data_IF_394328367690
#
_entry.id   IF_394328367690
#
_cell.length_a   1.000
_cell.length_b   1.000
_cell.length_c   1.000
_cell.angle_alpha   90.00
_cell.angle_beta   90.00
_cell.angle_gamma   90.00
#
_symmetry.space_group_name_H-M   'P 1'
#
loop_
_entity.id
_entity.type
_entity.pdbx_description
1 polymer ?
#
# COMPACT_ATOMS: atom_id res chain seq x y z
N UNK A 1 -20.27 54.37 -8.29
CA UNK A 1 -19.92 53.39 -7.99
C UNK A 1 -20.51 52.01 -7.76
N UNK A 2 -20.71 51.34 -9.05
CA UNK A 2 -21.76 50.50 -9.27
C UNK A 2 -21.38 48.74 -8.99
N UNK A 3 -22.05 48.29 -7.65
CA UNK A 3 -21.47 46.72 -7.66
C UNK A 3 -22.22 45.84 -8.33
N UNK A 4 -21.60 45.69 -9.14
CA UNK A 4 -21.65 44.12 -10.19
C UNK A 4 -21.54 42.72 -8.93
N UNK A 5 -22.36 42.35 -8.92
CA UNK A 5 -22.73 41.09 -7.56
C UNK A 5 -22.80 39.95 -8.89
N UNK A 6 -21.99 39.40 -9.53
CA UNK A 6 -21.38 38.46 -10.30
C UNK A 6 -22.86 36.96 -9.46
N UNK A 7 -24.05 36.81 -10.24
CA UNK A 7 -24.50 35.63 -10.03
C UNK A 7 -24.24 34.35 -10.36
N UNK A 8 -23.54 33.42 -9.50
CA UNK A 8 -23.56 32.09 -9.94
C UNK A 8 -24.84 31.35 -10.11
N UNK A 9 -25.18 31.15 -10.79
CA UNK A 9 -26.08 30.38 -11.57
C UNK A 9 -25.90 28.47 -11.49
N UNK A 10 -26.42 28.18 -10.06
CA UNK A 10 -26.45 26.55 -9.33
C UNK A 10 -27.32 25.76 -10.46
N UNK A 11 -26.55 24.79 -10.93
CA UNK A 11 -27.11 23.88 -11.99
C UNK A 11 -27.72 22.75 -11.17
N UNK A 12 -28.96 23.10 -10.39
CA UNK A 12 -29.84 21.76 -9.78
C UNK A 12 -29.78 20.32 -10.47
N UNK A 13 -28.40 19.59 -9.85
CA UNK A 13 -28.69 17.79 -10.50
C UNK A 13 -29.77 17.15 -9.63
N UNK A 14 -31.17 17.18 -10.27
CA UNK A 14 -32.52 16.90 -10.10
C UNK A 14 -31.60 15.35 -10.06
N UNK A 15 -32.38 15.13 -8.73
CA UNK A 15 -32.38 13.60 -8.46
C UNK A 15 -33.86 12.90 -9.08
N UNK A 16 -33.34 11.91 -10.49
CA UNK A 16 -34.62 11.42 -11.72
C UNK A 16 -34.74 9.99 -10.66
N UNK A 17 -36.34 10.17 -9.96
CA UNK A 17 -36.69 8.80 -9.76
C UNK A 17 -36.87 7.80 -10.72
N UNK A 18 -36.72 6.65 -10.62
CA UNK A 18 -36.22 5.73 -11.56
C UNK A 18 -37.68 5.04 -11.66
N UNK A 19 -38.57 5.64 -12.49
CA UNK A 19 -40.04 4.69 -13.37
C UNK A 19 -39.12 3.60 -14.43
N UNK A 20 -38.87 2.46 -14.23
CA UNK A 20 -38.54 1.54 -15.21
C UNK A 20 -39.38 0.97 -16.06
N UNK A 21 -39.86 1.49 -17.39
CA UNK A 21 -40.47 0.17 -18.38
C UNK A 21 -39.73 -0.70 -19.20
N UNK A 22 -39.65 -1.64 -19.67
CA UNK A 22 -38.73 -2.70 -20.25
C UNK A 22 -38.69 -2.47 -21.69
N UNK A 23 -37.99 -1.48 -21.85
CA UNK A 23 -37.42 -0.92 -23.12
C UNK A 23 -36.39 0.42 -23.17
N UNK A 24 -35.28 0.09 -22.77
CA UNK A 24 -34.13 1.06 -23.08
C UNK A 24 -32.59 0.30 -22.95
N UNK A 25 -32.41 0.07 -24.20
CA UNK A 25 -30.80 0.32 -24.63
C UNK A 25 -30.82 1.39 -23.82
N UNK A 26 -29.63 1.64 -22.65
CA UNK A 26 -28.76 3.01 -22.56
C UNK A 26 -28.22 3.60 -23.50
N UNK A 27 -28.87 4.61 -24.37
CA UNK A 27 -28.53 5.67 -25.72
C UNK A 27 -28.93 7.12 -24.71
N UNK A 28 -28.60 7.27 -23.74
CA UNK A 28 -29.24 9.05 -23.61
C UNK A 28 -27.80 9.72 -23.80
N UNK A 29 -28.70 10.20 -25.27
CA UNK A 29 -28.13 11.32 -25.50
C UNK A 29 -26.37 11.87 -26.36
N UNK A 30 -25.89 11.49 -27.35
CA UNK A 30 -25.75 12.26 -28.47
C UNK A 30 -25.07 13.42 -28.44
N UNK A 31 -23.78 13.16 -28.44
CA UNK A 31 -22.67 13.27 -29.43
C UNK A 31 -22.56 13.00 -30.60
N UNK A 32 -23.34 12.55 -31.78
CA UNK A 32 -22.92 12.24 -32.89
C UNK A 32 -21.58 12.27 -33.04
N UNK A 33 -20.53 11.63 -33.08
CA UNK A 33 -18.79 11.68 -33.30
C UNK A 33 -18.77 12.20 -34.59
N UNK A 34 -17.91 13.32 -34.83
CA UNK A 34 -18.23 12.81 -36.10
C UNK A 34 -17.23 11.41 -36.93
N UNK A 35 -17.49 11.47 -37.79
CA UNK A 35 -16.85 10.45 -38.67
C UNK A 35 -15.28 10.66 -38.68
N UNK A 36 -14.83 11.49 -37.97
CA UNK A 36 -13.10 11.95 -38.26
C UNK A 36 -12.90 11.43 -36.87
N UNK A 37 -13.70 12.01 -35.64
CA UNK A 37 -13.26 11.36 -34.40
C UNK A 37 -13.90 10.06 -33.90
N UNK A 38 -14.22 9.52 -35.40
CA UNK A 38 -15.35 7.92 -34.64
C UNK A 38 -13.77 7.21 -35.34
N UNK A 39 -13.72 7.62 -36.74
CA UNK A 39 -12.24 7.08 -37.04
C UNK A 39 -10.66 7.34 -35.95
N UNK A 40 -10.10 8.53 -35.93
CA UNK A 40 -9.42 8.69 -34.47
C UNK A 40 -9.52 7.77 -33.63
N UNK A 41 -10.75 7.47 -33.12
CA UNK A 41 -10.84 6.85 -31.62
C UNK A 41 -10.48 5.38 -32.35
N UNK A 42 -11.19 4.86 -33.28
CA UNK A 42 -10.49 3.45 -33.86
C UNK A 42 -8.89 3.45 -33.85
N UNK A 43 -8.52 4.58 -34.38
CA UNK A 43 -6.76 4.57 -34.69
C UNK A 43 -5.59 4.11 -33.57
N UNK A 44 -6.55 5.03 -32.57
CA UNK A 44 -5.76 5.33 -31.29
C UNK A 44 -6.14 3.90 -30.88
N UNK A 45 -7.46 3.06 -30.49
CA UNK A 45 -7.75 1.69 -29.98
C UNK A 45 -6.80 1.20 -30.53
N UNK A 46 -6.46 0.98 -32.27
CA UNK A 46 -5.87 -0.61 -32.87
C UNK A 46 -4.31 0.00 -32.66
N UNK A 47 -3.90 1.26 -32.84
CA UNK A 47 -2.47 1.18 -32.33
C UNK A 47 -2.10 2.25 -34.12
N UNK A 48 -2.77 2.52 -34.87
CA UNK A 48 -1.98 3.23 -35.85
C UNK A 48 -2.06 4.79 -35.49
N UNK A 49 -0.17 4.30 -35.30
CA UNK A 49 0.63 5.61 -35.08
C UNK A 49 0.63 6.69 -36.11
N UNK A 50 0.61 6.53 -37.64
CA UNK A 50 1.20 7.00 -38.80
C UNK A 50 -0.42 7.87 -38.40
N UNK A 51 -1.61 7.32 -38.57
CA UNK A 51 -2.94 7.70 -38.53
C UNK A 51 -3.06 8.83 -37.40
N UNK A 52 -2.94 8.18 -36.40
CA UNK A 52 -3.28 9.05 -35.08
C UNK A 52 -2.30 10.30 -35.27
N UNK A 53 -0.98 10.32 -35.93
CA UNK A 53 0.04 11.15 -35.79
C UNK A 53 -0.19 12.41 -36.86
N UNK A 54 -1.05 12.37 -37.92
CA UNK A 54 -1.43 12.53 -39.40
C UNK A 54 -2.51 13.49 -38.60
N UNK A 55 -4.24 13.06 -38.38
CA UNK A 55 -4.89 13.35 -37.69
C UNK A 55 -4.65 14.49 -36.36
N UNK A 56 -3.70 14.17 -35.67
CA UNK A 56 -3.34 15.52 -34.82
C UNK A 56 -2.61 16.74 -35.16
N UNK A 57 -1.70 16.32 -36.58
CA UNK A 57 -1.11 17.50 -37.17
C UNK A 57 -1.89 17.95 -38.39
N UNK A 58 -2.76 17.57 -38.71
CA UNK A 58 -3.75 18.33 -39.83
C UNK A 58 -4.91 18.29 -39.32
N UNK A 59 -6.03 18.12 -38.57
CA UNK A 59 -7.31 18.42 -38.41
C UNK A 59 -7.22 19.47 -37.23
N UNK A 60 -7.49 20.73 -37.31
CA UNK A 60 -7.94 21.32 -36.53
C UNK A 60 -9.26 21.72 -35.92
N UNK A 61 -10.33 20.85 -36.26
CA UNK A 61 -11.61 20.50 -36.08
C UNK A 61 -12.02 19.73 -35.25
N UNK A 62 -10.62 18.43 -35.23
CA UNK A 62 -10.92 17.28 -34.03
C UNK A 62 -11.00 17.66 -32.83
N UNK A 63 -11.62 17.62 -32.29
CA UNK A 63 -11.64 16.90 -30.39
C UNK A 63 -10.89 16.13 -29.75
N UNK A 64 -9.78 16.25 -29.15
CA UNK A 64 -8.80 15.20 -28.98
C UNK A 64 -9.43 14.43 -28.12
N UNK A 65 -10.46 15.49 -26.95
CA UNK A 65 -10.51 14.77 -25.79
C UNK A 65 -12.18 13.68 -26.18
N UNK A 66 -12.53 13.92 -27.10
CA UNK A 66 -14.00 12.97 -27.70
C UNK A 66 -14.07 11.58 -26.86
N UNK A 67 -14.89 11.02 -26.99
CA UNK A 67 -15.26 9.64 -26.14
C UNK A 67 -16.04 9.05 -26.70
N UNK A 68 -15.65 7.85 -26.72
CA UNK A 68 -16.66 6.65 -27.57
C UNK A 68 -18.25 6.76 -26.74
N UNK A 69 -18.90 5.24 -27.04
CA UNK A 69 -19.85 4.89 -26.63
C UNK A 69 -20.20 4.32 -25.01
N UNK A 70 -18.60 4.28 -24.45
CA UNK A 70 -18.75 3.80 -23.21
C UNK A 70 -17.84 4.94 -22.11
N UNK A 71 -18.00 6.01 -22.91
CA UNK A 71 -17.77 7.55 -22.81
C UNK A 71 -16.11 7.61 -22.20
N UNK A 72 -15.30 6.51 -22.78
CA UNK A 72 -13.60 6.81 -23.04
C UNK A 72 -13.14 7.80 -24.15
N UNK A 73 -11.83 8.30 -23.62
CA UNK A 73 -11.14 8.79 -24.12
C UNK A 73 -10.20 8.13 -25.17
N UNK A 74 -9.23 8.98 -26.58
CA UNK A 74 -8.27 8.26 -27.13
C UNK A 74 -7.26 7.13 -25.89
N UNK A 75 -6.85 8.82 -25.29
CA UNK A 75 -5.48 7.85 -23.81
C UNK A 75 -5.75 6.81 -23.05
N UNK A 76 -7.36 6.67 -22.55
CA UNK A 76 -7.82 5.85 -21.93
C UNK A 76 -7.53 4.05 -22.82
N UNK A 77 -8.00 4.41 -23.97
CA UNK A 77 -8.35 3.41 -24.86
C UNK A 77 -6.63 3.24 -25.27
N UNK A 78 -5.78 3.95 -25.51
CA UNK A 78 -4.46 3.55 -26.46
C UNK A 78 -3.58 3.21 -24.93
N UNK A 79 -3.79 3.55 -23.61
CA UNK A 79 -3.42 3.02 -22.32
C UNK A 79 -4.23 1.59 -22.13
N UNK A 80 -5.07 1.52 -22.09
CA UNK A 80 -5.59 -0.06 -22.28
C UNK A 80 -4.99 -1.37 -22.62
N UNK A 81 -4.81 -0.78 -24.23
CA UNK A 81 -3.96 -1.46 -24.89
C UNK A 81 -2.42 -1.44 -25.32
N UNK A 82 -1.88 -0.91 -24.10
CA UNK A 82 -0.98 -0.73 -24.30
C UNK A 82 0.23 -0.43 -24.94
N UNK A 83 -0.50 0.71 -26.23
CA UNK A 83 0.29 2.20 -27.31
C UNK A 83 0.87 2.89 -26.46
N UNK A 84 2.35 2.72 -26.40
CA UNK A 84 2.88 3.85 -25.58
C UNK A 84 3.55 4.85 -26.65
N UNK A 85 3.64 4.46 -27.80
CA UNK A 85 3.86 5.51 -28.85
C UNK A 85 2.94 6.56 -28.65
N UNK A 86 1.37 5.96 -29.04
CA UNK A 86 0.17 7.17 -29.09
C UNK A 86 0.07 7.74 -27.94
N UNK A 87 0.75 6.92 -26.59
CA UNK A 87 0.54 7.74 -25.74
C UNK A 87 1.04 9.13 -25.36
N UNK A 88 2.20 8.69 -25.93
CA UNK A 88 3.45 9.79 -25.74
C UNK A 88 3.14 10.74 -27.04
N UNK A 89 2.57 10.46 -28.09
CA UNK A 89 2.17 11.41 -28.99
C UNK A 89 1.27 12.41 -28.62
N UNK A 90 -0.35 11.81 -27.62
CA UNK A 90 -1.22 12.28 -27.13
C UNK A 90 -0.93 13.15 -25.98
N UNK A 91 0.46 12.45 -25.14
CA UNK A 91 0.34 13.35 -23.66
C UNK A 91 1.53 14.52 -24.41
N UNK A 92 1.91 15.01 -25.32
CA UNK A 92 2.41 16.11 -25.71
C UNK A 92 0.85 16.96 -26.09
N UNK A 93 -0.37 16.89 -26.06
CA UNK A 93 -0.98 17.80 -26.51
C UNK A 93 -1.60 18.30 -25.17
N UNK A 94 -1.55 19.81 -25.03
CA UNK A 94 -1.61 20.26 -23.55
C UNK A 94 -3.40 20.07 -22.87
N UNK A 95 -3.95 20.30 -23.86
CA UNK A 95 -5.31 20.10 -23.39
C UNK A 95 -6.27 18.61 -22.98
N UNK A 96 -5.41 17.65 -22.91
CA UNK A 96 -6.00 16.23 -21.88
C UNK A 96 -6.80 16.24 -21.31
N UNK A 97 -7.76 15.57 -21.11
CA UNK A 97 -8.86 15.30 -20.05
C UNK A 97 -8.34 13.86 -19.25
N UNK A 98 -8.91 13.48 -18.60
CA UNK A 98 -9.00 12.72 -18.00
C UNK A 98 -7.41 11.62 -17.97
N UNK A 99 -6.26 12.72 -17.99
CA UNK A 99 -5.00 11.77 -17.87
C UNK A 99 -4.72 10.93 -16.40
N UNK A 100 -5.76 11.22 -15.25
CA UNK A 100 -5.59 10.93 -14.06
C UNK A 100 -6.24 9.30 -13.82
N UNK A 101 -6.92 9.22 -14.52
CA UNK A 101 -7.84 8.02 -14.38
C UNK A 101 -6.97 6.60 -15.86
N UNK A 102 -6.29 7.40 -17.06
CA UNK A 102 -5.58 6.67 -17.33
C UNK A 102 -4.28 6.41 -16.79
N UNK A 103 -3.99 6.81 -15.77
CA UNK A 103 -2.66 6.97 -15.02
C UNK A 103 -2.84 5.77 -14.33
N UNK A 104 -4.35 5.60 -13.10
CA UNK A 104 -4.81 4.75 -12.52
C UNK A 104 -4.72 3.64 -13.10
N UNK A 105 -5.34 3.61 -14.62
CA UNK A 105 -5.67 2.59 -15.45
C UNK A 105 -4.18 1.42 -15.66
N UNK A 106 -2.99 2.42 -16.35
CA UNK A 106 -1.85 1.70 -16.16
C UNK A 106 -1.54 1.32 -15.42
N UNK A 107 -1.45 2.31 -13.86
CA UNK A 107 -1.12 1.19 -12.53
C UNK A 107 -1.52 0.36 -12.39
N UNK A 108 -3.35 -0.36 -12.70
CA UNK A 108 -3.47 -1.57 -12.09
C UNK A 108 -2.99 -2.81 -13.30
N UNK A 109 -2.81 -2.16 -14.74
CA UNK A 109 -2.20 -3.12 -15.59
C UNK A 109 -0.67 -3.73 -15.28
N UNK A 110 0.03 -3.02 -14.38
CA UNK A 110 1.25 -2.51 -14.66
C UNK A 110 2.19 -2.55 -15.64
N UNK A 111 1.62 -1.73 -16.36
CA UNK A 111 2.28 -0.68 -17.35
C UNK A 111 3.51 0.18 -17.29
N UNK A 112 4.80 -0.21 -16.95
CA UNK A 112 5.74 0.69 -16.25
C UNK A 112 5.99 1.89 -16.82
N UNK A 113 6.45 1.02 -18.02
CA UNK A 113 6.85 2.35 -19.32
C UNK A 113 6.02 3.50 -19.59
N UNK A 114 4.33 3.14 -19.76
CA UNK A 114 3.40 4.12 -19.71
C UNK A 114 2.97 4.95 -18.29
N UNK A 115 3.54 4.27 -17.49
CA UNK A 115 3.30 5.35 -15.95
C UNK A 115 4.09 6.35 -16.14
N UNK A 116 5.56 5.97 -16.71
CA UNK A 116 6.31 6.75 -16.56
C UNK A 116 6.40 7.81 -17.62
N UNK A 117 5.79 7.42 -18.65
CA UNK A 117 5.66 8.75 -19.47
C UNK A 117 4.44 9.32 -19.61
N UNK A 118 3.73 8.78 -18.43
CA UNK A 118 2.21 9.82 -18.01
C UNK A 118 3.11 10.56 -16.93
N UNK A 119 3.79 10.39 -15.76
CA UNK A 119 4.61 11.04 -15.22
C UNK A 119 5.25 11.55 -15.41
N UNK A 120 5.94 11.81 -16.56
CA UNK A 120 6.40 12.55 -17.28
C UNK A 120 6.15 14.32 -17.79
N UNK A 121 4.40 14.32 -17.80
CA UNK A 121 3.36 14.77 -18.24
C UNK A 121 3.39 16.17 -17.14
N UNK A 122 3.24 17.43 -17.47
CA UNK A 122 3.54 18.79 -16.91
C UNK A 122 2.51 18.58 -15.72
N UNK A 123 0.96 18.16 -16.06
CA UNK A 123 -0.32 18.20 -14.95
C UNK A 123 0.43 17.14 -13.60
N UNK A 124 1.39 16.40 -13.76
CA UNK A 124 1.94 15.90 -12.44
C UNK A 124 3.44 16.22 -11.81
N UNK A 125 4.20 17.57 -12.37
CA UNK A 125 4.91 17.97 -11.96
C UNK A 125 5.02 18.33 -10.73
N UNK A 126 3.64 19.24 -10.46
CA UNK A 126 3.59 19.86 -8.81
C UNK A 126 4.17 18.54 -7.85
N UNK A 127 3.51 17.15 -7.64
CA UNK A 127 3.26 15.99 -7.34
C UNK A 127 1.89 16.31 -6.42
N UNK A 128 1.37 17.42 -6.05
CA UNK A 128 0.34 17.89 -5.09
C UNK A 128 -0.84 16.66 -5.13
N UNK A 129 -0.91 16.28 -6.59
CA UNK A 129 -2.20 15.75 -7.68
C UNK A 129 -1.37 14.35 -7.19
N UNK A 130 -0.50 13.80 -6.86
CA UNK A 130 -0.32 12.36 -6.79
C UNK A 130 -0.81 11.99 -4.83
N UNK A 131 -0.56 12.62 -4.28
CA UNK A 131 -1.32 12.04 -2.96
C UNK A 131 -2.00 12.83 -2.64
N UNK A 132 -3.03 14.01 -2.95
CA UNK A 132 -4.71 14.04 -3.14
C UNK A 132 -5.59 13.02 -3.42
N UNK A 133 -6.21 13.08 -3.00
CA UNK A 133 -7.45 11.54 -3.15
C UNK A 133 -8.47 11.74 -4.10
N UNK A 134 -8.49 11.35 -4.79
CA UNK A 134 -9.96 12.34 -6.20
C UNK A 134 -10.85 13.23 -5.21
N UNK A 135 -11.84 12.25 -3.86
CA UNK A 135 -13.00 12.96 -3.41
C UNK A 135 -12.31 14.64 -2.85
N UNK A 136 -10.62 14.77 -2.57
CA UNK A 136 -10.67 15.92 -2.09
C UNK A 136 -10.21 17.12 -3.38
N UNK A 137 -9.80 16.10 -4.38
CA UNK A 137 -9.94 17.28 -5.77
C UNK A 137 -11.07 17.24 -6.47
N UNK A 138 -12.37 17.12 -5.84
CA UNK A 138 -13.81 17.12 -6.33
C UNK A 138 -13.96 18.96 -5.87
N UNK A 139 -13.09 19.84 -5.16
CA UNK A 139 -13.61 20.87 -4.93
C UNK A 139 -12.87 21.59 -6.13
N UNK A 140 -12.66 21.17 -7.36
CA UNK A 140 -11.54 22.08 -7.89
C UNK A 140 -12.26 21.83 -9.54
N UNK A 141 -14.11 20.83 -9.87
CA UNK A 141 -14.40 20.95 -10.69
C UNK A 141 -13.64 20.53 -11.93
N UNK A 142 -12.99 19.04 -11.90
CA UNK A 142 -11.35 18.97 -12.42
C UNK A 142 -12.18 16.97 -13.31
N UNK A 143 -12.18 17.49 -14.37
CA UNK A 143 -12.54 16.04 -14.82
C UNK A 143 -11.21 14.71 -14.83
N UNK A 144 -10.44 14.84 -14.21
CA UNK A 144 -8.79 14.65 -13.88
C UNK A 144 -9.02 12.98 -14.32
N UNK A 145 -10.23 12.74 -12.69
CA UNK A 145 -9.71 11.50 -12.34
C UNK A 145 -11.07 10.74 -13.18
N UNK A 146 -12.09 10.98 -13.95
CA UNK A 146 -12.95 10.82 -14.05
C UNK A 146 -12.76 9.67 -15.43
N UNK A 147 -13.81 8.68 -14.94
CA UNK A 147 -13.68 7.53 -16.68
C UNK A 147 -14.58 7.72 -17.27
N UNK A 148 -15.34 8.64 -16.88
CA UNK A 148 -17.12 8.51 -17.68
C UNK A 148 -17.37 9.69 -17.39
N UNK A 149 -18.64 10.56 -17.67
CA UNK A 149 -19.73 11.59 -16.81
C UNK A 149 -20.27 11.61 -15.84
N UNK A 150 -20.67 9.97 -15.55
CA UNK A 150 -21.13 9.19 -14.09
C UNK A 150 -19.98 8.97 -13.09
N UNK A 151 -19.42 9.00 -13.19
CA UNK A 151 -18.07 8.98 -12.50
C UNK A 151 -16.37 8.15 -12.76
N UNK A 152 -15.75 7.86 -11.42
CA UNK A 152 -14.33 7.35 -11.55
C UNK A 152 -14.22 5.95 -11.75
N UNK A 153 -13.30 4.96 -12.12
CA UNK A 153 -13.09 3.78 -12.28
C UNK A 153 -12.94 2.90 -10.91
N UNK A 154 -12.07 3.39 -10.00
CA UNK A 154 -11.72 3.47 -8.76
C UNK A 154 -12.71 4.14 -7.78
N UNK A 155 -12.56 3.67 -6.71
CA UNK A 155 -12.86 4.19 -5.69
C UNK A 155 -12.45 5.59 -5.39
N UNK A 156 -13.14 6.85 -4.97
CA UNK A 156 -12.31 8.09 -5.02
C UNK A 156 -11.35 8.89 -3.96
N UNK A 157 -11.65 7.54 -2.63
CA UNK A 157 -10.57 7.81 -1.72
C UNK A 157 -9.09 7.06 -2.62
N UNK A 158 -9.29 5.87 -3.30
CA UNK A 158 -7.79 5.76 -3.75
C UNK A 158 -6.93 6.40 -4.91
N UNK A 159 -5.98 6.51 -4.46
CA UNK A 159 -4.91 7.17 -4.62
C UNK A 159 -3.69 6.68 -5.65
N UNK A 160 -2.68 7.08 -6.34
CA UNK A 160 -2.22 6.49 -7.53
C UNK A 160 -1.21 5.49 -6.75
N UNK A 161 -0.38 5.53 -5.60
CA UNK A 161 0.01 5.27 -4.33
C UNK A 161 -0.38 3.74 -3.87
N UNK A 162 -1.36 4.42 -3.56
CA UNK A 162 -2.40 3.05 -3.09
C UNK A 162 -2.75 2.18 -3.92
N UNK A 163 -3.20 2.33 -5.08
CA UNK A 163 -3.63 1.27 -6.09
C UNK A 163 -2.47 0.35 -6.35
N UNK A 164 -0.93 0.98 -6.55
CA UNK A 164 0.20 0.50 -6.83
C UNK A 164 0.38 -0.30 -5.90
N UNK A 165 0.19 -0.27 -4.11
CA UNK A 165 1.04 -0.83 -3.62
C UNK A 165 -0.58 -1.97 -3.25
N UNK A 166 -1.87 -1.94 -3.41
CA UNK A 166 -2.78 -2.86 -3.47
C UNK A 166 -2.55 -4.22 -4.60
N UNK A 167 -1.75 -3.52 -5.84
CA UNK A 167 -1.36 -4.48 -7.11
C UNK A 167 0.12 -4.91 -6.84
N UNK A 168 0.38 -4.54 -5.73
CA UNK A 168 2.22 -5.35 -5.87
C UNK A 168 2.90 -4.97 -6.96
N UNK A 169 2.79 -3.57 -7.36
CA UNK A 169 4.11 -3.56 -8.13
C UNK A 169 5.08 -2.54 -7.95
N UNK A 170 6.14 -3.07 -7.88
CA UNK A 170 7.52 -2.64 -7.13
C UNK A 170 8.22 -1.60 -7.77
N UNK A 171 8.10 -1.97 -9.11
CA UNK A 171 8.85 -0.94 -9.77
C UNK A 171 7.69 0.82 -9.67
N UNK A 172 6.30 0.48 -10.25
CA UNK A 172 5.49 1.54 -10.01
C UNK A 172 5.43 1.83 -8.51
N UNK A 173 5.84 1.51 -7.88
CA UNK A 173 5.53 1.97 -6.17
C UNK A 173 7.10 2.97 -5.71
N UNK A 174 7.96 2.42 -6.30
CA UNK A 174 9.26 2.93 -6.21
C UNK A 174 9.50 4.35 -7.14
N UNK A 175 9.00 4.27 -8.14
CA UNK A 175 8.48 5.27 -8.94
C UNK A 175 7.99 6.59 -8.21
N UNK A 176 6.70 6.18 -8.17
CA UNK A 176 5.80 7.17 -7.26
C UNK A 176 6.43 7.54 -6.09
N UNK A 177 6.87 6.33 -5.26
CA UNK A 177 8.14 7.08 -4.15
C UNK A 177 9.03 8.45 -4.33
N UNK A 178 9.45 8.11 -5.60
CA UNK A 178 10.92 8.72 -5.74
C UNK A 178 10.30 10.36 -6.24
N UNK A 179 9.19 10.10 -6.88
CA UNK A 179 8.23 11.78 -6.99
C UNK A 179 7.49 12.22 -5.60
N UNK A 180 8.11 11.76 -4.52
CA UNK A 180 7.28 12.40 -3.33
C UNK A 180 6.08 11.41 -2.54
N UNK A 181 5.26 10.96 -3.55
CA UNK A 181 4.10 10.20 -3.15
C UNK A 181 4.13 8.80 -2.20
N UNK A 182 3.52 9.63 -1.21
CA UNK A 182 3.43 8.66 -0.05
C UNK A 182 2.13 8.58 0.84
N UNK A 183 1.69 7.48 1.41
CA UNK A 183 0.48 7.21 1.80
C UNK A 183 0.21 7.55 3.07
N UNK A 184 -0.57 8.44 3.27
CA UNK A 184 -0.79 8.77 4.40
C UNK A 184 -1.26 8.17 6.01
N UNK A 185 -0.95 8.52 6.44
CA UNK A 185 -1.24 7.36 7.79
C UNK A 185 -3.23 7.90 8.06
N UNK A 186 -4.03 6.76 8.35
CA UNK A 186 -5.04 7.00 8.82
C UNK A 186 -5.09 7.77 10.21
N UNK A 187 -5.76 8.62 10.39
CA UNK A 187 -6.44 8.79 11.88
C UNK A 187 -6.89 7.76 13.02
N UNK A 188 -6.35 7.91 14.31
CA UNK A 188 -6.79 6.73 15.26
C UNK A 188 -8.46 6.88 14.95
N UNK A 189 -8.97 5.86 14.94
CA UNK A 189 -10.90 5.11 15.07
C UNK A 189 -11.20 6.56 16.25
N UNK A 190 -11.12 7.27 17.26
CA UNK A 190 -11.82 7.58 18.04
C UNK A 190 -11.37 9.28 17.82
N UNK A 191 -10.25 9.45 16.66
CA UNK A 191 -10.00 10.79 17.05
C UNK A 191 -11.35 11.74 16.40
N UNK A 192 -11.32 12.55 17.09
CA UNK A 192 -12.34 13.87 17.07
C UNK A 192 -11.93 14.89 16.47
N UNK A 193 -10.82 14.96 15.41
CA UNK A 193 -10.64 16.56 14.55
C UNK A 193 -12.08 16.61 13.56
N UNK A 194 -11.60 17.56 13.49
CA UNK A 194 -12.49 18.25 12.38
C UNK A 194 -12.57 18.05 11.25
N UNK A 195 -11.61 17.64 10.46
CA UNK A 195 -11.52 17.01 9.45
C UNK A 195 -12.45 15.70 9.45
N UNK A 196 -11.74 14.83 10.01
CA UNK A 196 -12.57 13.23 10.37
C UNK A 196 -13.91 13.09 10.69
N UNK A 197 -14.53 14.04 11.80
CA UNK A 197 -15.87 14.65 12.37
C UNK A 197 -16.64 14.99 10.84
N UNK A 198 -16.32 16.01 10.26
CA UNK A 198 -16.84 16.22 8.57
C UNK A 198 -17.09 15.33 7.78
N UNK A 199 -15.87 14.44 7.85
CA UNK A 199 -15.94 13.37 6.64
C UNK A 199 -16.77 12.11 7.54
N UNK A 200 -16.90 11.59 8.47
CA UNK A 200 -17.84 11.06 9.18
C UNK A 200 -19.51 11.60 9.09
N UNK A 201 -19.71 12.91 9.62
CA UNK A 201 -20.88 13.36 9.26
C UNK A 201 -21.91 13.49 7.71
N UNK A 202 -20.79 13.25 6.53
CA UNK A 202 -20.62 13.80 5.20
C UNK A 202 -21.22 12.29 4.84
N UNK A 203 -20.06 10.88 4.93
CA UNK A 203 -20.49 9.44 4.53
C UNK A 203 -19.75 8.75 5.47
N UNK A 204 -20.01 8.29 6.30
CA UNK A 204 -19.87 7.29 7.36
C UNK A 204 -19.13 6.09 7.00
N UNK A 205 -19.69 5.74 5.41
CA UNK A 205 -18.99 4.23 4.96
C UNK A 205 -18.08 4.48 4.23
N UNK A 206 -18.14 5.79 3.14
CA UNK A 206 -17.17 6.07 2.64
C UNK A 206 -16.18 6.34 3.60
N UNK A 207 -15.91 7.02 4.76
CA UNK A 207 -14.95 7.31 5.71
C UNK A 207 -14.29 5.72 6.04
N UNK A 208 -15.08 5.07 6.25
CA UNK A 208 -14.70 3.42 6.97
C UNK A 208 -13.81 2.70 5.48
N UNK A 209 -14.64 2.93 4.55
CA UNK A 209 -13.77 2.12 3.06
C UNK A 209 -12.26 3.13 2.95
N UNK A 210 -12.42 4.11 3.14
CA UNK A 210 -10.92 5.31 2.73
C UNK A 210 -10.38 4.92 4.14
N UNK A 211 -10.22 4.24 4.94
CA UNK A 211 -9.58 4.28 6.26
C UNK A 211 -9.05 2.74 6.09
N UNK A 212 -9.69 1.46 5.11
CA UNK A 212 -9.19 0.54 5.30
C UNK A 212 -8.12 0.24 3.97
N UNK A 213 -8.69 1.44 3.04
CA UNK A 213 -8.10 1.32 1.50
C UNK A 213 -6.62 1.49 1.81
N UNK A 214 -6.39 2.83 2.63
CA UNK A 214 -5.22 3.37 3.12
C UNK A 214 -4.33 2.36 4.12
N UNK A 215 -4.95 1.15 5.28
CA UNK A 215 -4.53 0.26 5.42
C UNK A 215 -4.30 -0.77 5.13
N UNK A 216 -4.86 -1.19 3.98
CA UNK A 216 -4.61 -2.75 2.74
C UNK A 216 -3.03 -2.10 2.10
N UNK A 217 -2.85 -0.71 1.63
CA UNK A 217 -1.91 0.25 1.24
C UNK A 217 -0.48 0.13 1.85
N UNK A 218 -0.83 0.46 2.96
CA UNK A 218 0.38 0.02 4.28
C UNK A 218 0.73 -0.36 4.50
N UNK A 219 -0.10 -2.24 4.54
CA UNK A 219 0.06 -3.45 5.01
C UNK A 219 1.20 -4.03 3.45
N UNK A 220 1.03 -3.81 2.56
CA UNK A 220 1.30 -4.27 1.32
C UNK A 220 2.91 -4.60 1.37
N UNK A 221 3.41 -5.72 0.99
CA UNK A 221 5.10 -6.01 1.26
C UNK A 221 5.78 -4.94 0.11
N UNK A 222 5.28 -4.32 -1.19
CA UNK A 222 5.83 -3.51 -1.83
C UNK A 222 5.95 -2.26 -0.94
N UNK A 223 4.96 -1.56 -0.11
CA UNK A 223 4.88 -0.11 0.16
C UNK A 223 6.06 -0.84 1.13
N UNK A 224 6.28 -1.89 2.35
CA UNK A 224 6.87 -1.87 3.33
C UNK A 224 8.33 -1.80 3.33
N UNK A 225 8.60 -2.48 1.89
CA UNK A 225 9.89 -2.62 1.52
C UNK A 225 11.07 -1.83 1.16
N UNK A 226 10.09 -0.58 0.57
CA UNK A 226 10.52 0.40 -0.27
C UNK A 226 10.12 1.90 0.59
N UNK A 227 9.52 2.08 1.53
CA UNK A 227 8.39 3.23 2.52
C UNK A 227 9.51 3.11 3.68
N UNK A 228 9.99 2.17 3.91
CA UNK A 228 10.43 2.12 5.48
C UNK A 228 11.95 1.72 5.44
N UNK A 229 12.53 1.88 6.42
CA UNK A 229 13.64 2.10 6.67
C UNK A 229 14.37 0.95 7.39
N UNK A 230 13.30 0.63 8.33
CA UNK A 230 12.90 -0.71 8.90
C UNK A 230 11.76 -1.44 9.25
N UNK A 231 11.89 -2.27 8.10
CA UNK A 231 10.43 -2.62 7.53
C UNK A 231 10.02 -3.95 8.36
N UNK A 232 11.08 -4.63 9.17
CA UNK A 232 10.60 -5.28 10.19
C UNK A 232 9.82 -4.76 10.94
N UNK A 233 10.33 -3.64 12.01
CA UNK A 233 9.78 -3.04 13.43
C UNK A 233 8.16 -2.71 12.29
N UNK A 234 8.21 -1.75 11.42
CA UNK A 234 7.31 -1.63 10.63
C UNK A 234 6.23 -2.50 10.82
N UNK A 235 6.56 -3.45 10.12
CA UNK A 235 5.69 -4.78 9.52
C UNK A 235 5.00 -5.38 10.93
N UNK A 236 5.52 -5.27 12.40
CA UNK A 236 5.30 -5.72 13.66
C UNK A 236 4.32 -4.85 14.31
N UNK A 237 4.45 -3.62 14.31
CA UNK A 237 3.54 -2.60 14.68
C UNK A 237 2.24 -2.47 14.02
N UNK A 238 2.36 -2.39 12.70
CA UNK A 238 1.22 -2.75 11.88
C UNK A 238 0.20 -3.91 11.88
N UNK A 239 1.04 -4.91 12.07
CA UNK A 239 0.52 -6.35 12.51
C UNK A 239 -0.72 -6.13 13.43
N UNK A 240 0.11 -5.65 14.34
CA UNK A 240 -0.40 -5.38 16.04
C UNK A 240 -1.74 -4.45 16.01
N UNK A 241 -1.57 -3.44 15.82
CA UNK A 241 -2.51 -2.11 15.21
C UNK A 241 -3.79 -2.61 14.49
N UNK A 242 -3.40 -3.19 13.11
CA UNK A 242 -4.42 -3.62 12.15
C UNK A 242 -5.51 -4.89 13.38
N UNK A 243 -4.66 -5.57 14.01
CA UNK A 243 -5.41 -6.77 15.24
C UNK A 243 -5.87 -5.76 16.05
N UNK A 244 -5.57 -5.04 16.59
CA UNK A 244 -6.59 -4.22 17.33
C UNK A 244 -7.63 -3.80 16.91
N UNK A 245 -7.40 -2.86 15.65
CA UNK A 245 -8.99 -2.35 14.82
C UNK A 245 -10.06 -3.48 14.37
N UNK A 246 -9.34 -5.05 13.90
CA UNK A 246 -10.28 -5.72 13.74
C UNK A 246 -11.09 -5.91 15.07
N UNK A 247 -10.98 -5.54 16.10
CA UNK A 247 -11.67 -6.00 17.53
C UNK A 247 -12.30 -4.71 17.57
N UNK A 248 -12.15 -3.58 17.43
CA UNK A 248 -13.00 -2.08 17.02
C UNK A 248 -14.05 -2.59 16.03
N UNK A 249 -13.56 -2.50 14.40
CA UNK A 249 -14.19 -2.56 13.77
C UNK A 249 -14.95 -3.60 13.44
N UNK A 250 -16.45 -4.40 14.01
CA UNK A 250 -16.77 -5.42 13.48
C UNK A 250 -16.88 -5.85 12.48
N UNK A 251 -17.53 -5.19 11.37
CA UNK A 251 -17.80 -4.86 9.79
C UNK A 251 -16.80 -5.34 8.91
N UNK A 252 -15.63 -4.85 9.15
CA UNK A 252 -14.47 -5.09 8.30
C UNK A 252 -13.61 -6.17 8.81
N UNK A 253 -13.83 -6.72 9.87
CA UNK A 253 -13.15 -7.69 11.03
C UNK A 253 -11.93 -8.52 10.34
N UNK A 254 -12.27 -9.18 8.91
CA UNK A 254 -12.05 -10.41 8.17
C UNK A 254 -11.10 -9.54 7.15
N UNK A 255 -11.33 -8.56 6.96
CA UNK A 255 -10.16 -7.74 6.01
C UNK A 255 -8.87 -7.23 7.16
N UNK A 256 -8.87 -7.01 8.25
CA UNK A 256 -8.50 -5.93 8.89
C UNK A 256 -6.99 -7.87 9.15
N UNK A 257 -7.93 -8.43 9.27
CA UNK A 257 -7.27 -9.97 9.58
C UNK A 257 -6.32 -10.30 9.36
N UNK A 258 -6.94 -10.61 7.56
CA UNK A 258 -6.06 -10.54 6.08
C UNK A 258 -4.74 -10.00 6.49
N UNK A 259 -5.53 -8.92 5.96
CA UNK A 259 -3.91 -7.25 6.53
C UNK A 259 -3.05 -7.51 7.18
N UNK A 260 -3.35 -8.16 8.77
CA UNK A 260 -2.50 -8.03 9.76
C UNK A 260 -1.55 -9.74 9.51
N UNK A 261 -2.18 -10.63 9.07
CA UNK A 261 -1.54 -11.86 9.00
C UNK A 261 -0.41 -11.32 7.54
N UNK A 262 -1.02 -10.58 6.68
CA UNK A 262 -0.38 -10.29 5.21
C UNK A 262 0.93 -9.36 5.99
N UNK A 263 0.80 -8.93 7.00
CA UNK A 263 2.41 -7.87 7.63
C UNK A 263 3.10 -8.80 8.32
N UNK A 264 2.70 -9.99 9.12
CA UNK A 264 3.34 -10.72 9.74
C UNK A 264 3.71 -12.03 8.48
N UNK A 265 3.18 -12.28 7.68
CA UNK A 265 3.79 -13.43 6.79
C UNK A 265 4.87 -12.78 5.61
N UNK A 266 5.21 -11.49 5.98
CA UNK A 266 6.28 -10.69 5.23
C UNK A 266 7.20 -10.62 6.45
N UNK A 267 7.19 -10.79 7.67
CA UNK A 267 8.26 -10.67 8.28
C UNK A 267 8.75 -12.22 8.08
N UNK A 268 8.51 -12.86 8.32
CA UNK A 268 8.63 -14.54 8.27
C UNK A 268 9.09 -14.71 6.91
N UNK A 269 8.78 -13.79 5.63
CA UNK A 269 9.42 -14.26 4.55
C UNK A 269 10.76 -13.49 4.36
N UNK A 270 10.41 -12.34 5.21
CA UNK A 270 12.34 -11.89 5.03
C UNK A 270 13.54 -12.65 6.42
N UNK A 271 12.75 -13.44 7.26
CA UNK A 271 14.01 -14.23 7.96
C UNK A 271 14.24 -15.39 7.54
N UNK A 272 13.17 -15.68 6.54
CA UNK A 272 13.33 -17.03 5.23
C UNK A 272 14.57 -16.78 4.81
N UNK A 273 14.90 -15.72 4.05
CA UNK A 273 15.64 -15.26 3.38
C UNK A 273 17.63 -15.42 3.82
N UNK A 274 17.39 -15.62 4.99
CA UNK A 274 18.42 -15.11 5.66
C UNK A 274 19.77 -16.30 5.60
N UNK A 275 20.76 -16.13 5.24
CA UNK A 275 21.97 -16.91 5.29
C UNK A 275 22.68 -16.80 5.92
N UNK A 276 23.01 -16.15 6.96
CA UNK A 276 24.42 -16.43 7.85
C UNK A 276 23.60 -16.00 9.12
N UNK A 277 24.27 -16.11 10.20
CA UNK A 277 23.81 -16.08 11.38
C UNK A 277 23.84 -14.36 12.32
N UNK A 278 24.50 -13.73 11.63
CA UNK A 278 24.57 -12.44 11.63
C UNK A 278 23.36 -11.73 11.22
N UNK A 279 22.84 -12.13 9.90
CA UNK A 279 21.86 -11.58 9.25
C UNK A 279 20.08 -11.76 10.33
N UNK A 280 20.29 -13.03 10.73
CA UNK A 280 19.31 -14.14 11.82
C UNK A 280 19.88 -13.27 13.10
N UNK A 281 20.25 -12.54 13.62
CA UNK A 281 20.71 -11.62 14.29
C UNK A 281 19.96 -9.84 14.48
N UNK A 282 20.67 -9.86 13.39
CA UNK A 282 20.06 -8.65 13.32
C UNK A 282 18.56 -8.49 13.20
N UNK A 283 17.77 -9.60 12.28
CA UNK A 283 16.51 -9.86 12.27
C UNK A 283 15.81 -9.77 13.54
N UNK A 284 16.47 -10.39 14.37
CA UNK A 284 16.29 -10.79 15.79
C UNK A 284 16.07 -9.54 17.15
N UNK A 285 17.18 -8.89 16.50
CA UNK A 285 17.59 -7.80 17.87
C UNK A 285 17.68 -6.46 17.32
N UNK A 286 17.61 -6.46 15.96
CA UNK A 286 17.51 -4.96 15.58
C UNK A 286 18.96 -4.28 15.74
N UNK A 287 19.23 -2.71 15.72
CA UNK A 287 20.08 -1.77 15.67
C UNK A 287 21.25 -1.99 16.54
N UNK A 288 22.18 -2.29 16.81
CA UNK A 288 23.42 -2.63 17.83
C UNK A 288 23.47 -1.45 18.90
N UNK A 289 22.85 -0.51 18.33
CA UNK A 289 23.36 0.78 18.97
C UNK A 289 22.96 1.49 20.18
N UNK A 290 22.06 0.47 20.55
CA UNK A 290 21.34 0.60 22.48
C UNK A 290 22.53 -0.30 22.93
N UNK A 291 23.77 -0.83 22.41
CA UNK A 291 24.39 -1.72 23.41
C UNK A 291 25.59 -0.39 23.97
N UNK A 292 24.96 0.15 25.31
CA UNK A 292 25.58 0.56 26.48
C UNK A 292 27.46 -0.16 26.64
N UNK A 293 28.09 0.54 26.61
CA UNK A 293 29.67 0.02 26.78
C UNK A 293 29.84 -1.06 28.39
N UNK A 294 29.41 -2.15 27.98
CA UNK A 294 29.50 -2.39 29.76
C UNK A 294 28.82 -3.77 29.80
N UNK A 295 27.69 -4.03 28.93
CA UNK A 295 26.72 -5.37 29.19
C UNK A 295 27.42 -6.27 28.25
N UNK A 296 28.37 -6.76 28.67
CA UNK A 296 29.13 -8.55 28.00
C UNK A 296 28.22 -9.29 28.88
N UNK A 297 26.86 -9.90 28.01
CA UNK A 297 26.67 -10.92 28.38
C UNK A 297 25.62 -11.39 27.47
N UNK A 298 24.45 -10.81 27.03
CA UNK A 298 23.01 -11.28 26.59
C UNK A 298 22.25 -11.05 25.26
N UNK A 299 22.20 -11.25 24.13
CA UNK A 299 21.46 -10.31 23.33
C UNK A 299 20.16 -9.70 23.42
N UNK A 300 20.16 -8.73 23.60
CA UNK A 300 18.35 -8.38 24.21
C UNK A 300 17.67 -8.34 22.27
N UNK A 301 17.47 -9.52 22.35
CA UNK A 301 16.45 -10.14 21.62
C UNK A 301 15.10 -9.53 21.70
N UNK A 302 15.17 -8.09 21.48
CA UNK A 302 13.87 -6.92 21.82
C UNK A 302 12.86 -6.95 20.58
N UNK A 303 13.02 -7.39 19.52
CA UNK A 303 11.97 -7.83 18.01
C UNK A 303 11.59 -9.26 18.23
N UNK A 304 12.02 -10.02 19.04
CA UNK A 304 11.71 -11.26 19.40
C UNK A 304 10.50 -11.15 20.85
N UNK A 305 10.96 -10.61 21.80
CA UNK A 305 9.87 -10.18 22.50
C UNK A 305 8.89 -9.24 22.38
N UNK A 306 9.20 -8.74 21.32
CA UNK A 306 8.20 -7.73 20.54
C UNK A 306 7.29 -8.75 19.78
N UNK A 307 7.71 -9.78 18.95
CA UNK A 307 6.72 -10.37 17.99
C UNK A 307 6.15 -11.38 19.00
N UNK A 308 6.37 -12.30 20.18
CA UNK A 308 6.02 -12.70 21.26
C UNK A 308 4.69 -12.11 21.72
N UNK A 309 5.32 -10.54 22.25
CA UNK A 309 3.97 -9.98 22.41
C UNK A 309 2.89 -9.71 21.62
N UNK A 310 3.24 -9.55 20.21
CA UNK A 310 2.01 -9.30 19.29
C UNK A 310 1.45 -10.89 18.30
N UNK A 311 1.84 -11.59 19.50
CA UNK A 311 1.28 -13.11 19.32
C UNK A 311 1.97 -13.71 17.24
N UNK A 312 2.90 -13.16 17.06
CA UNK A 312 3.12 -13.66 15.53
C UNK A 312 4.17 -15.18 15.66
N UNK A 313 3.08 -16.13 15.78
CA UNK A 313 3.52 -17.62 16.44
C UNK A 313 4.41 -17.93 15.32
N UNK A 314 4.38 -17.90 13.77
CA UNK A 314 4.86 -18.45 12.55
C UNK A 314 6.58 -18.08 12.84
N UNK A 315 6.91 -16.50 13.40
CA UNK A 315 8.23 -15.60 13.20
C UNK A 315 8.76 -16.53 14.29
N UNK A 316 8.52 -16.61 15.46
CA UNK A 316 9.07 -17.59 16.45
C UNK A 316 8.73 -18.73 16.38
N UNK A 317 8.39 -19.28 15.52
CA UNK A 317 8.74 -21.16 15.54
C UNK A 317 9.55 -21.10 14.06
N UNK A 318 9.66 -20.24 13.64
CA UNK A 318 10.51 -20.51 12.82
C UNK A 318 12.15 -21.12 12.81
N UNK A 319 12.68 -22.10 11.88
CA UNK A 319 14.11 -22.96 12.30
C UNK A 319 15.60 -21.72 12.28
N UNK A 320 15.15 -21.00 11.64
CA UNK A 320 16.13 -20.19 12.11
C UNK A 320 16.45 -19.54 13.10
N UNK A 321 14.91 -18.86 13.86
CA UNK A 321 14.97 -18.46 14.74
C UNK A 321 15.24 -19.32 16.53
N UNK A 322 14.65 -20.92 16.18
CA UNK A 322 14.58 -21.94 17.08
C UNK A 322 15.96 -22.66 17.33
N UNK A 323 16.76 -22.48 16.19
CA UNK A 323 18.32 -22.54 16.02
C UNK A 323 19.18 -21.35 16.64
N UNK A 324 19.05 -20.07 16.39
CA UNK A 324 19.17 -19.13 17.09
C UNK A 324 19.04 -19.26 18.99
N UNK A 325 17.99 -19.49 19.07
CA UNK A 325 17.07 -19.25 20.55
C UNK A 325 17.64 -20.72 21.51
N UNK A 326 18.05 -21.80 20.42
CA UNK A 326 18.84 -23.03 21.10
C UNK A 326 20.29 -22.82 20.91
N UNK A 327 21.00 -21.90 20.56
CA UNK A 327 22.10 -21.39 20.58
C UNK A 327 22.20 -20.69 22.30
N UNK A 328 21.50 -19.85 22.27
CA UNK A 328 21.48 -19.33 23.24
C UNK A 328 21.15 -19.83 24.89
N UNK A 329 20.59 -21.15 24.56
CA UNK A 329 19.42 -21.65 25.22
C UNK A 329 21.22 -22.64 25.70
N UNK A 330 21.67 -22.56 25.19
CA UNK A 330 23.27 -24.19 25.41
C UNK A 330 24.13 -23.41 25.35
N UNK A 331 24.53 -21.93 25.36
CA UNK A 331 26.04 -21.34 25.43
C UNK A 331 26.80 -21.99 26.10
N UNK A 332 26.32 -22.23 27.52
CA UNK A 332 27.73 -22.71 28.59
C UNK A 332 27.46 -24.63 28.14
N UNK A 333 26.54 -25.23 28.11
CA UNK A 333 26.42 -26.45 27.56
C UNK A 333 25.98 -27.15 26.58
N UNK A 334 26.93 -26.67 25.89
CA UNK A 334 27.32 -27.44 24.11
C UNK A 334 26.85 -28.89 24.31
N UNK A 335 27.87 -29.09 24.67
CA UNK A 335 28.24 -30.66 24.48
C UNK A 335 26.50 -31.70 25.30
N UNK A 336 25.67 -30.82 25.70
CA UNK A 336 24.45 -31.66 26.31
C UNK A 336 23.15 -31.45 25.12
N UNK A 337 23.44 -30.94 24.12
CA UNK A 337 22.35 -30.01 22.96
C UNK A 337 22.75 -31.87 22.44
N UNK A 338 23.68 -32.25 22.05
CA UNK A 338 23.39 -33.44 21.30
C UNK A 338 23.25 -34.89 21.94
N UNK A 339 23.00 -35.19 23.71
CA UNK A 339 23.00 -36.06 24.32
C UNK A 339 21.61 -36.90 24.02
N UNK A 340 21.92 -38.38 24.54
CA UNK A 340 20.62 -39.08 24.72
C UNK A 340 19.52 -38.31 25.61
N UNK A 341 18.21 -38.89 25.64
CA UNK A 341 17.22 -38.33 26.32
C UNK A 341 17.32 -38.53 28.00
N UNK A 342 17.45 -40.08 27.80
CA UNK A 342 18.36 -40.75 29.47
C UNK A 342 19.68 -39.86 30.01
N UNK A 343 20.37 -39.65 29.53
CA UNK A 343 21.25 -38.84 29.73
C UNK A 343 20.75 -37.04 30.50
N UNK A 344 19.95 -36.67 29.49
CA UNK A 344 19.14 -35.29 30.16
C UNK A 344 17.90 -35.32 31.31
N UNK A 345 17.86 -36.75 31.48
CA UNK A 345 16.57 -36.91 32.73
C UNK A 345 17.50 -36.76 34.07
N UNK A 346 18.43 -37.40 33.20
CA UNK A 346 19.78 -37.76 34.58
C UNK A 346 20.40 -36.84 35.16
N UNK A 347 20.62 -35.45 33.99
CA UNK A 347 21.20 -34.37 34.72
C UNK A 347 20.01 -33.31 35.39
N UNK A 348 18.72 -33.84 34.80
CA UNK A 348 17.58 -32.81 35.58
C UNK A 348 17.19 -33.16 37.09
N UNK A 349 17.71 -34.49 37.13
CA UNK A 349 17.48 -35.15 38.37
C UNK A 349 18.63 -35.00 39.02
N UNK A 350 19.80 -35.05 38.65
CA UNK A 350 20.79 -34.30 39.59
C UNK A 350 20.87 -32.66 39.96
N UNK A 351 20.05 -31.90 39.35
CA UNK A 351 20.52 -30.59 38.93
C UNK A 351 19.05 -30.72 40.67
N UNK A 352 17.90 -30.99 40.03
CA UNK A 352 16.85 -31.00 41.46
C UNK A 352 17.61 -31.08 42.63
N UNK A 353 18.07 -32.13 42.85
CA UNK A 353 18.63 -32.82 43.96
C UNK A 353 19.67 -31.57 44.71
N UNK A 354 20.72 -31.04 43.65
CA UNK A 354 21.55 -30.64 44.13
C UNK A 354 21.39 -29.08 43.85
N UNK A 355 19.83 -28.42 43.82
CA UNK A 355 19.41 -27.46 43.80
C UNK A 355 19.91 -26.09 45.58
N UNK A 356 19.90 -27.03 46.54
CA UNK A 356 20.11 -26.15 47.25
C UNK A 356 21.44 -25.66 47.57
N UNK A 357 22.12 -26.41 47.24
CA UNK A 357 23.93 -26.36 47.16
C UNK A 357 23.93 -25.05 46.31
N UNK A 358 23.30 -25.10 44.97
CA UNK A 358 23.75 -23.96 43.60
C UNK A 358 22.93 -22.84 44.18
N UNK A 359 21.85 -22.87 45.15
CA UNK A 359 21.61 -21.41 45.53
C UNK A 359 22.51 -20.97 46.42
N UNK A 360 23.14 -21.92 47.22
CA UNK A 360 24.21 -21.51 48.24
C UNK A 360 25.16 -20.82 47.37
N UNK A 361 25.98 -21.69 46.20
CA UNK A 361 26.82 -21.34 45.43
C UNK A 361 26.66 -19.61 45.15
N UNK A 362 25.39 -19.66 43.97
CA UNK A 362 24.71 -18.26 43.80
C UNK A 362 25.00 -17.26 44.51
N UNK A 363 24.62 -17.13 45.82
CA UNK A 363 24.68 -16.32 46.79
C UNK A 363 25.67 -16.17 47.33
N UNK A 364 26.66 -17.06 47.69
CA UNK A 364 28.45 -16.82 47.75
C UNK A 364 29.27 -16.33 47.08
N UNK A 365 29.03 -16.95 45.99
CA UNK A 365 30.10 -16.15 44.77
C UNK A 365 29.33 -16.68 43.37
N UNK A 366 28.64 -15.10 43.17
CA UNK A 366 28.12 -15.56 41.74
C UNK A 366 28.79 -15.50 40.32
N UNK A 367 30.04 -14.72 40.32
CA UNK A 367 31.18 -14.58 39.44
C UNK A 367 32.08 -16.08 39.55
N UNK A 368 31.24 -16.89 39.84
CA UNK A 368 32.30 -18.35 39.83
C UNK A 368 31.92 -18.72 38.42
N UNK A 369 32.70 -19.86 38.24
CA UNK A 369 32.31 -20.91 36.88
C UNK A 369 31.49 -21.34 37.17
N UNK A 370 30.64 -22.04 38.30
CA UNK A 370 29.18 -22.30 38.34
C UNK A 370 28.21 -21.98 39.12
N UNK A 371 28.40 -20.54 39.08
CA UNK A 371 27.16 -19.58 39.11
C UNK A 371 27.01 -18.98 37.86
N UNK A 372 27.95 -18.41 36.39
CA UNK A 372 27.75 -18.27 35.32
C UNK A 372 27.95 -19.26 34.55
#
# INVERSE_FOLDING_TARGET
>A
ILTHRRQTVLREKGRRLANRGPAYMFNDRSTSLSIEEEHFLDAAEYGNIPVVRKMLEECVSLNVNCVDYMGQNALQLAVANEHLEITELLLKKENLSRVGDALLLAISKGYVRIVEAILSHPAFAEGKRLATSPSQSELQQDDFYAYDEDGTRFSHDVTPIILAAHCQEYEIVHTLLRKGARIERPHDYFCKCSECNQKQKHDSFSHSRSRINAYKGLASPAYLSLSSEDPVMTALELSNELAVLANIEKEFKNDYKKLSMQCKDFVVGLLDLCRNTEEVEAILNGDVETRHPGDHSRPNLSRLKLAIKYEVKKFVAHPNCQQQLLSIWYENLSGLRQQTMAVKFLVVLAVAIGLPFLALIYWCAPCSKVGL
#
